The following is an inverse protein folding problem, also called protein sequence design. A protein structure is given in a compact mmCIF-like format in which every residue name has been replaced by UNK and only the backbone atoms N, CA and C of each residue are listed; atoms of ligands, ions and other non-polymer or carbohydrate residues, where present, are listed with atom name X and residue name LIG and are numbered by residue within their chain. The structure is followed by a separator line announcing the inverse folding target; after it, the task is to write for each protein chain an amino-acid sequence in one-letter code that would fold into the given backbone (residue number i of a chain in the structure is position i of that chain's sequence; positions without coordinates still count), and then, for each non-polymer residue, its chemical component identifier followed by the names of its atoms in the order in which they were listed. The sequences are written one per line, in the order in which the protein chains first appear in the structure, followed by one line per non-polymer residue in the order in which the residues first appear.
data_IF_567099264610
#
_entry.id   IF_567099264610
#
_cell.length_a   1.000
_cell.length_b   1.000
_cell.length_c   1.000
_cell.angle_alpha   90.00
_cell.angle_beta   90.00
_cell.angle_gamma   90.00
#
_symmetry.space_group_name_H-M   'P 1'
#
loop_
_entity.id
_entity.type
_entity.pdbx_description
1 polymer ?
#
# COMPACT_ATOMS: atom_id res chain seq x y z
N UNK A 1 -88.31 -20.35 -23.10
CA UNK A 1 -86.98 -20.69 -23.33
C UNK A 1 -86.19 -19.46 -23.09
N UNK A 2 -85.26 -19.57 -21.85
CA UNK A 2 -84.38 -18.92 -21.28
C UNK A 2 -82.85 -19.11 -21.59
N UNK A 3 -82.39 -18.35 -21.96
CA UNK A 3 -80.26 -19.09 -22.31
C UNK A 3 -79.88 -18.08 -21.02
N UNK A 4 -79.02 -18.68 -20.08
CA UNK A 4 -78.74 -18.08 -18.94
C UNK A 4 -77.20 -17.90 -19.46
N UNK A 5 -77.05 -16.70 -20.08
CA UNK A 5 -75.26 -15.81 -20.18
C UNK A 5 -74.41 -15.99 -18.92
N UNK A 6 -73.68 -17.03 -19.22
CA UNK A 6 -72.54 -16.91 -17.65
C UNK A 6 -71.22 -16.15 -18.20
N UNK A 7 -71.36 -15.20 -17.65
CA UNK A 7 -69.90 -14.09 -17.28
C UNK A 7 -69.14 -15.11 -16.67
N UNK A 8 -67.81 -15.51 -17.54
CA UNK A 8 -66.68 -16.16 -17.02
C UNK A 8 -65.74 -14.47 -16.82
N UNK A 9 -65.49 -13.97 -15.58
CA UNK A 9 -64.67 -13.16 -15.52
C UNK A 9 -63.06 -13.62 -15.37
N UNK A 10 -62.35 -13.21 -16.25
CA UNK A 10 -60.70 -14.02 -15.85
C UNK A 10 -60.02 -13.06 -15.44
N UNK A 11 -59.65 -12.79 -14.17
CA UNK A 11 -59.06 -12.48 -13.52
C UNK A 11 -57.48 -12.65 -13.50
N UNK A 12 -56.63 -11.68 -14.59
CA UNK A 12 -55.56 -11.45 -14.73
C UNK A 12 -55.21 -10.74 -13.68
N UNK A 13 -54.25 -11.89 -12.78
CA UNK A 13 -53.20 -11.47 -12.28
C UNK A 13 -51.93 -10.93 -12.49
N UNK A 14 -51.69 -9.75 -12.25
CA UNK A 14 -50.39 -9.02 -12.94
C UNK A 14 -49.41 -9.04 -11.73
N UNK A 15 -48.36 -10.13 -12.36
CA UNK A 15 -47.44 -10.76 -11.27
C UNK A 15 -46.35 -9.30 -11.46
N UNK A 16 -46.02 -8.74 -11.01
CA UNK A 16 -45.38 -7.23 -10.08
C UNK A 16 -43.93 -8.06 -10.14
N UNK A 17 -42.94 -8.42 -10.84
CA UNK A 17 -42.02 -8.74 -10.55
C UNK A 17 -40.45 -7.57 -9.98
N UNK A 18 -40.63 -7.79 -8.28
CA UNK A 18 -39.68 -6.87 -8.10
C UNK A 18 -38.10 -7.47 -7.83
N UNK A 19 -37.77 -6.72 -9.36
CA UNK A 19 -36.62 -6.89 -9.40
C UNK A 19 -35.34 -6.71 -8.41
N UNK A 20 -34.85 -7.13 -7.13
CA UNK A 20 -34.30 -6.51 -6.00
C UNK A 20 -33.01 -6.07 -6.83
N UNK A 21 -32.54 -5.09 -7.10
CA UNK A 21 -31.33 -5.03 -7.21
C UNK A 21 -30.46 -5.13 -5.95
N UNK A 22 -30.11 -5.98 -5.97
CA UNK A 22 -28.79 -6.07 -5.03
C UNK A 22 -27.95 -5.71 -5.41
N UNK A 23 -27.10 -4.65 -4.75
CA UNK A 23 -25.98 -3.58 -5.11
C UNK A 23 -24.95 -4.47 -4.55
N UNK A 24 -24.19 -4.90 -6.03
CA UNK A 24 -22.82 -5.74 -5.84
C UNK A 24 -21.83 -5.11 -5.17
N UNK A 25 -21.44 -4.77 -3.92
CA UNK A 25 -20.40 -5.08 -3.24
C UNK A 25 -19.52 -4.79 -4.00
N UNK A 26 -18.96 -4.55 -4.76
CA UNK A 26 -17.22 -4.41 -5.77
C UNK A 26 -16.27 -4.12 -4.53
N UNK A 27 -16.03 -5.36 -4.14
CA UNK A 27 -14.96 -5.07 -2.98
C UNK A 27 -13.80 -4.03 -3.76
N UNK A 28 -13.37 -3.07 -3.10
CA UNK A 28 -12.86 -2.63 -3.91
C UNK A 28 -11.39 -3.04 -3.29
N UNK A 29 -10.66 -3.81 -3.75
CA UNK A 29 -9.69 -4.38 -3.43
C UNK A 29 -8.41 -2.66 -3.35
N UNK A 30 -8.26 -2.74 -2.07
CA UNK A 30 -7.60 -1.41 -1.22
C UNK A 30 -6.32 -1.93 -2.10
N UNK A 31 -5.77 -0.81 -3.23
CA UNK A 31 -4.81 -0.89 -3.70
C UNK A 31 -3.27 -0.76 -2.62
N UNK A 32 -2.23 -1.52 -3.16
CA UNK A 32 -1.71 -1.92 -2.52
C UNK A 32 -0.67 -0.59 -1.86
N UNK A 33 -0.47 -0.45 -0.73
CA UNK A 33 0.06 1.12 -0.45
C UNK A 33 1.27 1.20 -1.17
N UNK A 34 1.65 2.59 -2.21
CA UNK A 34 2.52 2.86 -2.44
C UNK A 34 4.15 3.50 -1.84
N UNK A 35 5.03 2.55 -1.94
CA UNK A 35 6.05 2.42 -1.08
C UNK A 35 6.99 3.47 -1.77
N UNK A 36 6.82 4.19 -2.99
CA UNK A 36 8.00 4.96 -3.31
C UNK A 36 7.25 6.67 -2.88
N UNK A 37 6.08 6.36 -2.84
CA UNK A 37 5.37 7.91 -2.64
C UNK A 37 5.57 7.92 -1.29
N UNK A 38 5.17 6.68 -0.25
CA UNK A 38 5.35 6.79 1.08
C UNK A 38 7.03 6.97 1.63
N UNK A 39 7.82 6.60 0.94
CA UNK A 39 9.35 6.72 1.48
C UNK A 39 9.52 8.29 0.79
N UNK A 40 9.28 8.61 -0.24
CA UNK A 40 9.81 10.22 -0.96
C UNK A 40 9.00 11.16 0.20
N UNK A 41 7.37 10.80 1.01
CA UNK A 41 7.45 11.84 1.68
C UNK A 41 7.69 11.64 3.43
N UNK A 42 8.11 10.80 3.97
CA UNK A 42 8.85 10.02 5.24
C UNK A 42 10.09 10.01 5.34
N UNK A 43 11.13 9.46 3.98
CA UNK A 43 12.45 9.21 4.62
C UNK A 43 13.33 10.26 3.68
N UNK A 44 13.14 10.22 2.39
CA UNK A 44 13.64 10.92 1.44
C UNK A 44 14.77 12.24 2.06
N UNK A 45 14.21 12.60 2.95
CA UNK A 45 14.83 14.06 3.29
C UNK A 45 16.45 13.73 4.30
N UNK A 46 16.49 12.65 4.49
CA UNK A 46 17.43 12.69 4.98
C UNK A 46 17.99 11.39 4.35
N UNK A 47 17.38 10.35 3.97
CA UNK A 47 18.16 8.85 3.02
C UNK A 47 18.12 9.54 1.67
N UNK A 48 17.82 10.56 0.88
CA UNK A 48 18.15 10.83 -0.31
C UNK A 48 17.09 10.37 -1.38
N UNK A 49 16.49 10.77 -2.60
CA UNK A 49 15.52 10.35 -3.03
C UNK A 49 16.00 8.83 -3.48
N UNK A 50 17.01 8.32 -3.66
CA UNK A 50 17.75 7.03 -4.40
C UNK A 50 18.43 6.18 -3.26
N UNK A 51 18.51 6.42 -1.89
CA UNK A 51 18.84 5.07 -0.31
C UNK A 51 20.08 6.52 -0.92
N UNK A 52 20.63 7.29 -1.13
CA UNK A 52 21.58 8.05 -1.32
C UNK A 52 21.47 9.40 -0.27
N UNK A 53 22.20 9.49 0.51
CA UNK A 53 22.09 10.80 1.25
C UNK A 53 23.02 11.71 1.09
N UNK A 54 22.18 13.28 1.26
CA UNK A 54 23.20 14.51 0.51
C UNK A 54 24.16 14.66 1.74
N UNK A 55 25.52 15.29 1.22
CA UNK A 55 26.39 15.08 1.82
C UNK A 55 26.06 15.79 3.30
N UNK A 56 25.23 16.85 3.20
CA UNK A 56 24.92 17.57 4.49
C UNK A 56 24.54 16.64 5.73
N UNK A 57 23.80 15.39 5.09
CA UNK A 57 22.85 14.62 6.17
C UNK A 57 24.16 13.77 6.70
N UNK A 58 25.16 13.35 5.54
CA UNK A 58 26.04 12.53 6.25
C UNK A 58 26.92 13.48 7.20
N UNK A 59 27.11 14.70 6.66
CA UNK A 59 28.51 15.32 7.69
C UNK A 59 27.41 15.35 9.27
N UNK A 60 25.81 15.91 9.12
CA UNK A 60 25.33 15.48 10.57
C UNK A 60 24.80 14.73 11.29
N UNK A 61 25.10 13.01 10.36
CA UNK A 61 24.83 12.09 10.94
C UNK A 61 25.55 11.00 10.50
N UNK A 62 26.78 11.11 11.10
CA UNK A 62 28.00 10.09 10.54
C UNK A 62 27.93 8.42 10.52
N UNK A 63 26.79 7.67 11.00
CA UNK A 63 26.45 6.77 11.17
C UNK A 63 25.36 6.38 10.30
N UNK A 64 24.59 7.39 9.75
CA UNK A 64 23.37 7.39 8.93
C UNK A 64 23.73 6.47 7.73
N UNK A 65 23.14 5.37 6.96
CA UNK A 65 23.40 4.31 6.04
C UNK A 65 23.10 4.90 5.02
N UNK A 66 23.79 4.99 4.11
CA UNK A 66 23.91 4.85 2.45
C UNK A 66 22.97 3.54 2.14
N UNK A 67 21.39 3.78 2.03
CA UNK A 67 20.68 2.83 1.60
C UNK A 67 20.73 1.82 0.00
N UNK A 68 21.25 2.72 -0.54
CA UNK A 68 21.71 2.10 -1.88
C UNK A 68 23.14 1.57 -2.25
N UNK A 69 23.84 1.24 -1.12
CA UNK A 69 25.26 0.58 -0.89
C UNK A 69 24.69 -0.76 -1.05
N UNK A 70 26.12 -1.24 -1.78
CA UNK A 70 25.94 -3.39 -2.19
C UNK A 70 25.52 -3.79 -0.73
N UNK A 71 26.83 -3.18 0.25
CA UNK A 71 27.14 -4.17 1.57
C UNK A 71 26.16 -3.96 2.08
N UNK A 72 25.51 -2.77 2.15
CA UNK A 72 24.17 -2.65 3.21
C UNK A 72 23.35 -3.23 2.98
N UNK A 73 22.87 -2.88 1.24
CA UNK A 73 21.55 -3.69 0.94
C UNK A 73 21.54 -5.04 0.93
N UNK A 74 23.19 -6.23 0.99
CA UNK A 74 23.67 -7.42 1.43
C UNK A 74 22.85 -7.32 2.37
N UNK A 75 22.54 -6.62 3.74
CA UNK A 75 22.32 -7.11 5.02
C UNK A 75 20.82 -6.94 4.98
N UNK A 76 20.65 -6.06 4.53
CA UNK A 76 19.05 -5.64 4.87
C UNK A 76 17.88 -6.39 4.10
N UNK A 77 17.34 -7.46 4.80
CA UNK A 77 15.95 -7.55 4.29
C UNK A 77 14.71 -6.34 4.48
N UNK A 78 13.38 -6.87 4.11
CA UNK A 78 12.55 -6.56 3.97
C UNK A 78 11.96 -6.50 5.54
N UNK A 79 11.66 -7.24 6.19
CA UNK A 79 11.97 -7.61 7.56
C UNK A 79 12.22 -6.96 8.63
N UNK A 80 13.39 -6.73 8.35
CA UNK A 80 14.62 -5.65 9.29
C UNK A 80 13.92 -4.59 9.33
N UNK A 81 13.88 -3.91 7.86
CA UNK A 81 13.29 -2.60 7.54
C UNK A 81 12.07 -2.52 8.37
N UNK A 82 11.17 -3.22 8.35
CA UNK A 82 10.39 -2.65 8.98
C UNK A 82 10.64 -3.02 10.55
N UNK A 83 11.65 -3.81 11.01
CA UNK A 83 11.58 -3.77 12.37
C UNK A 83 12.18 -2.07 12.86
N UNK A 84 12.88 -1.64 12.12
CA UNK A 84 13.53 -0.39 12.13
C UNK A 84 12.32 0.66 12.14
N UNK A 85 11.71 0.49 11.29
CA UNK A 85 10.37 1.52 11.24
C UNK A 85 9.71 1.57 11.99
N UNK A 86 9.21 0.44 13.07
CA UNK A 86 8.93 0.08 14.08
C UNK A 86 9.50 0.63 14.99
N UNK A 87 10.33 0.06 15.50
CA UNK A 87 10.92 0.44 16.65
C UNK A 87 12.21 1.99 16.82
N UNK A 88 11.75 2.58 15.52
CA UNK A 88 12.97 3.61 15.31
C UNK A 88 14.56 2.85 15.57
N UNK A 89 15.23 4.12 15.50
CA UNK A 89 16.63 3.75 15.31
C UNK A 89 17.52 4.92 15.74
N UNK A 90 18.17 5.06 17.58
CA UNK A 90 18.66 5.99 17.87
C UNK A 90 17.54 7.18 17.52
N UNK A 91 18.53 7.97 18.40
CA UNK A 91 17.65 9.81 19.05
C UNK A 91 16.81 10.17 17.42
N UNK A 92 17.87 10.16 16.30
CA UNK A 92 17.32 10.41 14.72
C UNK A 92 16.31 9.99 13.96
N UNK A 93 15.90 9.14 14.04
CA UNK A 93 15.54 7.95 13.40
C UNK A 93 14.20 7.67 13.95
N UNK A 94 12.85 8.13 14.45
CA UNK A 94 12.01 7.99 15.28
C UNK A 94 10.81 6.57 15.17
N UNK A 95 10.34 5.95 15.36
CA UNK A 95 9.35 4.93 15.40
C UNK A 95 8.26 5.82 14.43
N UNK A 96 7.67 4.74 13.38
CA UNK A 96 6.60 5.20 12.29
C UNK A 96 5.41 4.70 12.76
N UNK A 97 5.50 3.91 13.72
CA UNK A 97 3.77 3.29 14.11
C UNK A 97 2.64 4.10 14.09
N UNK A 98 2.95 5.75 14.50
CA UNK A 98 2.11 6.46 14.25
C UNK A 98 1.29 7.18 13.28
N UNK A 99 2.45 6.54 12.30
CA UNK A 99 2.08 7.37 10.81
C UNK A 99 2.26 6.25 9.65
N UNK A 100 3.06 5.13 9.82
CA UNK A 100 2.66 4.19 9.20
C UNK A 100 2.04 3.01 9.73
N UNK A 101 1.14 2.63 9.10
CA UNK A 101 0.58 0.87 9.12
C UNK A 101 1.22 -0.19 8.81
N UNK A 102 1.60 -1.19 8.67
CA UNK A 102 1.96 -2.31 8.94
C UNK A 102 2.15 -2.75 7.30
N UNK A 103 1.03 -2.47 6.29
CA UNK A 103 0.59 -2.49 5.23
C UNK A 103 2.23 -1.25 4.75
N UNK A 104 1.73 -0.56 4.68
CA UNK A 104 2.42 1.44 4.52
C UNK A 104 4.42 0.81 4.62
N UNK A 105 4.59 0.42 5.73
CA UNK A 105 5.50 -0.27 6.20
C UNK A 105 6.62 -1.32 5.35
N UNK A 106 5.78 -2.32 4.99
CA UNK A 106 6.41 -3.39 4.14
C UNK A 106 6.66 -2.97 3.02
N UNK A 107 5.72 -2.07 2.28
CA UNK A 107 5.16 -1.35 0.89
C UNK A 107 6.45 -0.14 1.18
N UNK A 108 7.15 0.40 2.24
CA UNK A 108 8.30 1.18 2.08
C UNK A 108 9.92 0.52 1.87
N UNK A 109 9.49 -0.61 2.97
CA UNK A 109 10.61 -1.76 3.09
C UNK A 109 10.79 -2.26 1.60
N UNK A 110 10.28 -2.86 0.85
CA UNK A 110 10.10 -2.90 -0.50
C UNK A 110 10.64 -2.50 -2.06
N UNK A 111 10.18 -1.21 -1.30
CA UNK A 111 10.63 0.04 -2.41
C UNK A 111 12.13 0.10 -2.02
N UNK A 112 12.77 0.15 -0.45
CA UNK A 112 14.41 -0.05 -0.22
C UNK A 112 14.90 -0.75 -1.03
N UNK A 113 14.64 -1.94 -0.96
CA UNK A 113 15.35 -2.88 -1.20
C UNK A 113 15.36 -2.90 -2.87
N UNK A 114 14.67 -2.16 -3.94
CA UNK A 114 14.89 -1.49 -5.02
C UNK A 114 16.70 -0.80 -5.33
N UNK A 115 16.80 -0.34 -4.41
CA UNK A 115 18.21 0.85 -4.66
C UNK A 115 19.31 0.55 -5.05
N UNK A 116 19.52 -1.01 -4.90
CA UNK A 116 20.56 -1.76 -5.46
C UNK A 116 20.04 -2.98 -6.33
N UNK A 117 20.33 -2.58 -7.34
CA UNK A 117 20.19 -4.14 -8.28
C UNK A 117 21.92 -4.65 -8.81
N UNK A 118 22.06 -5.76 -8.86
CA UNK A 118 23.34 -6.50 -9.38
C UNK A 118 23.45 -6.16 -11.10
N UNK A 119 22.20 -6.25 -11.32
CA UNK A 119 22.22 -4.93 -13.03
C UNK A 119 22.50 -3.73 -12.75
N UNK A 120 22.48 -2.93 -12.19
CA UNK A 120 23.14 -1.33 -11.81
C UNK A 120 24.23 -1.07 -11.42
N UNK A 121 25.23 -2.43 -10.66
CA UNK A 121 26.27 -2.65 -10.48
C UNK A 121 27.27 -2.82 -11.30
N UNK A 122 27.32 -3.11 -12.67
CA UNK A 122 28.22 -3.30 -13.45
C UNK A 122 28.88 -1.50 -13.86
N UNK A 123 29.92 -1.52 -13.95
CA UNK A 123 30.85 0.17 -14.43
C UNK A 123 30.58 -0.16 -15.83
#
# INVERSE_FOLDING_TARGET
MRASLRWVATLTGAMLAVSVVVPSAAAQAASAPDGAALYRENCRSCHGAKGLPPARMLSLYPTLKVLADSAVQARLSADSIVAVLRRGKGKNMKSFVDRLSPAEMLAVATFVKTFWSPATARP
#
